data_IF_876773254870
#
_entry.id   IF_876773254870
#
_cell.length_a   1.000
_cell.length_b   1.000
_cell.length_c   1.000
_cell.angle_alpha   90.00
_cell.angle_beta   90.00
_cell.angle_gamma   90.00
#
_symmetry.space_group_name_H-M   'P 1'
#
loop_
_entity.id
_entity.type
_entity.pdbx_description
1 polymer ?
#
# COMPACT_ATOMS: atom_id res chain seq x y z
N UNK A 1 23.76 -4.48 -29.83
CA UNK A 1 22.99 -4.07 -28.69
C UNK A 1 22.23 -5.58 -29.09
N UNK A 2 22.14 -6.13 -28.53
CA UNK A 2 20.63 -7.33 -28.40
C UNK A 2 19.89 -7.10 -27.68
N UNK A 3 18.79 -5.93 -28.27
CA UNK A 3 17.29 -5.55 -27.26
C UNK A 3 16.52 -6.98 -27.86
N UNK A 4 15.75 -7.20 -26.90
CA UNK A 4 14.47 -8.32 -27.32
C UNK A 4 13.30 -7.78 -26.68
N UNK A 5 12.53 -7.55 -27.54
CA UNK A 5 10.66 -7.15 -27.64
C UNK A 5 10.03 -8.48 -27.69
N UNK A 6 9.07 -8.12 -26.89
CA UNK A 6 7.95 -8.77 -26.25
C UNK A 6 6.57 -7.95 -26.92
N UNK A 7 5.63 -8.30 -27.80
CA UNK A 7 4.36 -7.90 -27.81
C UNK A 7 3.45 -8.75 -27.66
N UNK A 8 2.18 -8.52 -27.52
CA UNK A 8 0.92 -9.11 -26.97
C UNK A 8 -0.03 -8.01 -27.23
N UNK A 9 -1.06 -8.81 -27.36
CA UNK A 9 -2.60 -7.53 -27.18
C UNK A 9 -3.71 -8.00 -25.94
N UNK A 10 -3.34 -6.52 -25.31
CA UNK A 10 -4.37 -6.15 -23.83
C UNK A 10 -5.71 -5.47 -23.86
N UNK A 11 -6.07 -6.11 -24.04
CA UNK A 11 -7.82 -5.47 -24.28
C UNK A 11 -7.71 -5.32 -25.97
N UNK A 12 -8.00 -4.20 -25.93
CA UNK A 12 -7.88 -3.56 -27.53
C UNK A 12 -6.78 -3.18 -28.06
N UNK A 13 -5.54 -3.20 -27.23
CA UNK A 13 -4.06 -2.01 -27.66
C UNK A 13 -2.79 -3.74 -27.83
N UNK A 14 -2.31 -2.72 -28.24
CA UNK A 14 -0.85 -3.88 -28.33
C UNK A 14 0.25 -3.03 -27.10
N UNK A 15 0.41 -3.88 -26.53
CA UNK A 15 1.81 -3.69 -25.06
C UNK A 15 2.69 -4.69 -25.46
N UNK A 16 3.84 -3.44 -25.34
CA UNK A 16 4.79 -3.99 -26.53
C UNK A 16 6.01 -4.02 -25.00
N UNK A 17 7.03 -4.80 -24.44
CA UNK A 17 8.07 -5.03 -23.50
C UNK A 17 9.22 -5.28 -24.01
N UNK A 18 10.00 -4.21 -23.98
CA UNK A 18 11.51 -4.33 -24.49
C UNK A 18 12.90 -3.81 -23.29
N UNK A 19 13.88 -4.68 -23.62
CA UNK A 19 15.21 -5.28 -22.88
C UNK A 19 16.12 -5.47 -23.22
N UNK A 20 17.06 -4.70 -22.67
CA UNK A 20 18.64 -5.08 -22.92
C UNK A 20 19.27 -3.49 -23.43
N UNK A 21 18.14 -2.61 -23.79
CA UNK A 21 18.44 -1.67 -24.61
C UNK A 21 19.22 -0.12 -23.96
N UNK A 22 18.26 0.02 -22.68
CA UNK A 22 18.55 0.89 -21.49
C UNK A 22 18.98 0.57 -20.30
N UNK A 23 19.66 1.29 -19.51
CA UNK A 23 19.37 1.22 -18.28
C UNK A 23 20.12 -0.24 -17.87
N UNK A 24 21.23 -0.75 -18.71
CA UNK A 24 22.24 -2.02 -19.20
C UNK A 24 22.92 -2.22 -17.69
N UNK A 25 23.17 -1.00 -16.68
CA UNK A 25 24.30 -1.81 -15.00
C UNK A 25 23.07 -2.01 -14.29
N UNK A 26 21.73 -2.22 -14.20
CA UNK A 26 21.21 -2.23 -13.69
C UNK A 26 20.84 -3.89 -13.07
N UNK A 27 19.99 -4.76 -12.37
CA UNK A 27 19.75 -6.07 -12.08
C UNK A 27 18.71 -6.36 -13.57
N UNK A 28 17.80 -5.89 -13.54
CA UNK A 28 16.83 -5.63 -14.67
C UNK A 28 16.17 -4.20 -15.08
N UNK A 29 16.16 -3.84 -16.41
CA UNK A 29 15.23 -2.98 -16.59
C UNK A 29 14.76 -3.22 -18.19
N UNK A 30 13.14 -2.58 -18.24
CA UNK A 30 12.45 -2.99 -19.31
C UNK A 30 11.78 -1.16 -19.84
N UNK A 31 11.39 -0.82 -20.90
CA UNK A 31 10.23 -0.39 -21.80
C UNK A 31 9.32 -0.95 -21.82
N UNK A 32 8.11 -0.10 -21.10
CA UNK A 32 6.64 -1.00 -21.32
C UNK A 32 6.17 -0.07 -22.26
N UNK A 33 5.60 0.01 -22.83
CA UNK A 33 4.72 1.09 -24.06
C UNK A 33 3.07 0.24 -24.43
N UNK A 34 2.51 0.83 -24.55
CA UNK A 34 1.07 0.96 -25.06
C UNK A 34 0.57 2.53 -25.53
N UNK A 35 0.21 2.32 -26.42
CA UNK A 35 -0.59 3.72 -27.64
C UNK A 35 0.64 4.68 -27.36
N UNK A 36 0.97 5.54 -27.14
CA UNK A 36 2.14 6.24 -27.27
C UNK A 36 2.82 6.97 -25.77
N UNK A 37 1.94 5.61 -24.94
CA UNK A 37 2.55 6.00 -23.54
C UNK A 37 3.82 4.89 -23.50
N UNK A 38 5.20 5.34 -22.54
CA UNK A 38 6.17 4.78 -22.33
C UNK A 38 6.60 4.77 -20.89
N UNK A 39 7.00 4.02 -20.03
CA UNK A 39 7.65 3.61 -19.00
C UNK A 39 8.44 2.76 -19.13
N UNK A 40 9.60 3.48 -18.29
CA UNK A 40 11.18 2.99 -18.41
C UNK A 40 11.22 2.22 -16.54
N UNK A 41 10.84 1.05 -16.28
CA UNK A 41 11.63 0.22 -15.11
C UNK A 41 12.66 -0.09 -14.80
N UNK A 42 13.47 0.09 -14.06
CA UNK A 42 14.91 0.01 -13.87
C UNK A 42 14.80 -1.07 -12.09
N UNK A 43 15.56 -2.34 -12.22
CA UNK A 43 15.27 -2.70 -10.81
C UNK A 43 16.80 -3.60 -10.43
N UNK A 44 17.17 -2.57 -9.42
CA UNK A 44 18.41 -2.74 -8.47
C UNK A 44 18.08 -3.90 -7.38
N UNK A 45 19.09 -4.84 -7.21
CA UNK A 45 19.32 -5.44 -5.82
C UNK A 45 20.57 -5.69 -5.61
N UNK A 46 20.41 -5.64 -3.94
CA UNK A 46 22.08 -5.99 -3.14
C UNK A 46 22.14 -7.20 -3.83
N UNK A 47 23.15 -8.07 -3.51
CA UNK A 47 23.80 -9.14 -3.80
C UNK A 47 23.27 -9.51 -2.03
N UNK A 48 24.00 -9.25 -0.81
CA UNK A 48 23.92 -9.30 0.16
C UNK A 48 22.97 -8.25 1.32
N UNK A 49 22.60 -8.50 2.25
CA UNK A 49 21.89 -7.64 3.59
C UNK A 49 22.60 -7.21 4.33
N UNK A 50 22.49 -6.02 4.85
CA UNK A 50 23.23 -5.10 5.38
C UNK A 50 23.27 -5.80 6.88
N UNK A 51 24.57 -5.93 7.48
CA UNK A 51 24.18 -6.38 9.05
C UNK A 51 23.40 -5.67 9.87
N UNK A 52 23.01 -6.74 10.51
CA UNK A 52 21.59 -6.06 11.74
C UNK A 52 20.24 -5.94 11.03
N UNK A 53 19.74 -5.85 9.51
CA UNK A 53 18.75 -5.98 8.65
C UNK A 53 17.48 -6.92 9.39
N UNK A 54 16.38 -6.59 9.99
CA UNK A 54 15.65 -7.08 10.19
C UNK A 54 14.17 -6.96 9.57
N UNK A 55 13.96 -6.36 8.54
CA UNK A 55 13.07 -5.80 7.53
C UNK A 55 13.32 -6.60 6.30
N UNK A 56 12.78 -6.35 5.38
CA UNK A 56 12.68 -6.30 3.53
C UNK A 56 12.74 -5.18 3.31
N UNK A 57 13.73 -4.60 3.07
CA UNK A 57 14.26 -3.31 2.90
C UNK A 57 13.82 -2.89 0.99
N UNK A 58 12.26 -2.80 0.70
CA UNK A 58 11.75 -3.05 -0.62
C UNK A 58 11.61 -1.46 -0.81
N UNK A 59 11.78 -0.49 -1.79
CA UNK A 59 11.72 0.53 -1.63
C UNK A 59 11.47 0.74 -3.49
N UNK A 60 10.10 1.15 -3.89
CA UNK A 60 9.50 1.61 -5.19
C UNK A 60 9.44 2.73 -5.27
N UNK A 61 10.03 3.17 -6.26
CA UNK A 61 9.56 4.94 -7.06
C UNK A 61 8.59 5.11 -8.11
N UNK A 62 7.89 5.43 -8.30
CA UNK A 62 7.06 6.16 -9.48
C UNK A 62 7.23 7.55 -9.64
N UNK A 63 7.13 7.81 -10.85
CA UNK A 63 7.77 9.18 -11.57
C UNK A 63 7.66 9.92 -12.60
N UNK A 64 6.78 10.77 -12.61
CA UNK A 64 5.91 11.03 -13.90
C UNK A 64 6.76 12.56 -14.27
N UNK A 65 7.54 12.42 -15.23
CA UNK A 65 8.40 13.47 -16.04
C UNK A 65 7.53 14.19 -16.46
N UNK A 66 7.49 15.66 -16.30
CA UNK A 66 6.86 16.87 -17.12
C UNK A 66 7.01 16.40 -18.57
N UNK A 67 7.97 16.51 -19.23
CA UNK A 67 8.33 16.39 -20.73
C UNK A 67 7.83 15.00 -20.79
N UNK A 68 7.42 14.37 -20.16
CA UNK A 68 6.49 12.86 -21.08
C UNK A 68 5.01 13.71 -21.56
N UNK A 69 4.66 14.46 -21.00
CA UNK A 69 3.35 15.43 -21.99
C UNK A 69 3.73 16.49 -22.24
N UNK A 70 5.57 16.51 -22.77
CA UNK A 70 5.43 18.08 -23.68
C UNK A 70 5.39 18.71 -22.73
N UNK A 71 5.66 19.01 -21.61
CA UNK A 71 5.14 20.23 -20.54
C UNK A 71 6.89 20.22 -19.76
N UNK A 72 7.36 21.78 -19.58
CA UNK A 72 8.00 22.23 -18.39
C UNK A 72 7.40 22.21 -16.96
N UNK A 73 8.01 21.93 -16.03
CA UNK A 73 7.38 21.90 -14.65
C UNK A 73 7.10 23.23 -14.23
N UNK A 74 6.23 23.20 -13.30
CA UNK A 74 5.80 24.40 -12.97
C UNK A 74 6.91 24.87 -11.58
N UNK A 75 6.03 25.76 -10.53
CA UNK A 75 7.34 26.55 -9.92
C UNK A 75 8.61 27.54 -9.93
N UNK A 76 8.99 27.72 -9.17
CA UNK A 76 10.20 28.63 -9.67
C UNK A 76 11.83 28.11 -9.97
N UNK A 77 11.93 26.91 -9.95
CA UNK A 77 13.51 26.16 -10.29
C UNK A 77 13.32 25.14 -11.78
N UNK A 78 11.83 25.23 -12.57
CA UNK A 78 11.92 24.45 -13.47
C UNK A 78 12.39 23.14 -13.56
N UNK A 79 11.91 22.48 -12.41
CA UNK A 79 12.51 21.15 -12.05
C UNK A 79 11.60 19.95 -11.42
N UNK A 80 11.41 19.24 -11.56
CA UNK A 80 10.72 18.18 -10.69
C UNK A 80 11.49 18.02 -9.04
N UNK A 81 10.66 18.14 -8.12
CA UNK A 81 10.62 18.33 -6.64
C UNK A 81 10.39 16.75 -5.81
N UNK A 82 9.50 17.17 -5.01
CA UNK A 82 8.97 16.13 -4.35
C UNK A 82 7.85 15.12 -4.78
N UNK A 83 7.95 13.82 -4.74
CA UNK A 83 6.50 13.24 -5.30
C UNK A 83 5.16 13.78 -4.95
N UNK A 84 4.45 14.18 -5.87
CA UNK A 84 3.04 14.24 -6.46
C UNK A 84 2.28 12.89 -5.08
N UNK A 85 1.19 13.59 -4.95
CA UNK A 85 0.27 12.26 -4.07
C UNK A 85 -0.15 11.27 -5.46
N UNK A 86 -0.23 11.74 -6.49
CA UNK A 86 -0.65 10.32 -7.19
C UNK A 86 0.72 9.58 -7.78
N UNK A 87 1.86 10.19 -7.62
CA UNK A 87 3.38 9.27 -7.69
C UNK A 87 3.27 8.27 -6.54
N UNK A 88 3.24 8.71 -5.15
CA UNK A 88 3.38 8.44 -3.55
C UNK A 88 2.30 7.29 -3.87
N UNK A 89 1.02 7.36 -4.01
CA UNK A 89 0.16 6.17 -3.94
C UNK A 89 0.46 5.26 -4.87
N UNK A 90 0.85 5.50 -6.24
CA UNK A 90 0.99 4.55 -7.51
C UNK A 90 2.56 3.80 -7.35
N UNK A 91 3.27 4.30 -6.43
CA UNK A 91 4.25 3.93 -5.56
C UNK A 91 3.92 2.80 -4.91
N UNK A 92 2.97 2.85 -4.02
CA UNK A 92 2.41 2.08 -3.06
C UNK A 92 1.44 0.94 -3.68
N UNK A 93 0.82 1.44 -5.17
CA UNK A 93 0.15 0.31 -5.62
C UNK A 93 1.02 -0.68 -6.18
N UNK A 94 1.97 -0.21 -6.41
CA UNK A 94 2.96 -1.34 -6.90
C UNK A 94 3.79 -2.20 -5.69
N UNK A 95 4.28 -1.92 -4.75
CA UNK A 95 4.87 -2.04 -3.60
C UNK A 95 4.00 -2.87 -3.20
N UNK A 96 2.92 -2.90 -2.76
CA UNK A 96 1.99 -4.07 -2.47
C UNK A 96 1.41 -5.45 -2.71
N UNK A 97 1.30 -5.66 -4.34
CA UNK A 97 1.50 -6.91 -4.70
C UNK A 97 2.97 -7.32 -5.13
N UNK A 98 4.04 -6.76 -5.19
CA UNK A 98 5.15 -7.29 -5.07
C UNK A 98 6.32 -8.03 -4.10
N UNK A 99 5.73 -7.12 -3.12
CA UNK A 99 6.42 -7.12 -1.58
C UNK A 99 6.39 -8.72 -1.11
N UNK A 100 4.97 -9.48 -1.13
CA UNK A 100 4.65 -10.64 -0.48
C UNK A 100 5.38 -11.68 -1.50
N UNK A 101 5.54 -11.12 -2.61
CA UNK A 101 6.25 -12.12 -3.66
C UNK A 101 8.02 -12.40 -3.37
N UNK A 102 8.00 -11.80 -2.56
CA UNK A 102 9.84 -12.06 -1.69
C UNK A 102 9.65 -13.06 -1.07
N UNK A 103 10.43 -14.14 -1.08
CA UNK A 103 10.51 -15.33 0.65
C UNK A 103 10.87 -15.01 1.43
N UNK A 104 10.50 -15.23 2.44
CA UNK A 104 10.20 -15.09 3.63
C UNK A 104 11.97 -15.04 4.51
N UNK A 105 12.62 -13.96 4.85
CA UNK A 105 13.68 -14.27 5.02
C UNK A 105 14.54 -13.59 4.04
N UNK A 106 14.02 -12.90 3.14
CA UNK A 106 14.67 -12.24 2.18
C UNK A 106 14.96 -10.67 2.67
N UNK A 107 16.10 -10.41 2.62
CA UNK A 107 16.69 -8.83 3.61
C UNK A 107 17.22 -8.08 2.85
N UNK A 108 17.33 -8.52 1.75
CA UNK A 108 18.57 -7.78 0.49
C UNK A 108 17.89 -6.50 -0.18
N UNK A 109 18.21 -5.71 0.44
CA UNK A 109 18.02 -3.89 -0.28
C UNK A 109 17.72 -4.30 -1.51
N UNK A 110 16.05 -4.04 -2.35
CA UNK A 110 15.73 -4.13 -3.86
C UNK A 110 14.55 -2.54 -4.02
N UNK A 111 15.42 -2.16 -5.00
CA UNK A 111 15.09 -0.85 -5.59
C UNK A 111 14.47 -0.99 -6.89
N UNK A 112 13.25 -0.74 -6.77
CA UNK A 112 12.52 -0.19 -8.46
C UNK A 112 12.31 0.89 -8.64
N UNK A 113 12.54 1.74 -9.88
CA UNK A 113 12.55 2.53 -10.04
C UNK A 113 11.50 2.62 -11.60
N UNK A 114 10.61 3.34 -11.60
CA UNK A 114 9.13 3.47 -12.49
C UNK A 114 9.09 4.86 -13.15
N UNK A 115 9.97 4.97 -14.47
CA UNK A 115 9.66 6.52 -14.73
C UNK A 115 8.77 6.60 -16.22
N UNK A 116 7.85 7.36 -16.04
CA UNK A 116 7.15 8.07 -16.82
C UNK A 116 7.75 8.79 -18.24
N UNK A 117 8.18 8.02 -19.68
CA UNK A 117 8.96 8.48 -20.32
C UNK A 117 8.18 9.21 -21.77
N UNK A 118 6.78 9.19 -21.71
CA UNK A 118 6.52 9.26 -22.98
C UNK A 118 4.76 8.95 -22.44
N UNK A 119 3.60 10.31 -22.42
CA UNK A 119 2.50 9.59 -22.12
C UNK A 119 1.27 10.32 -23.07
N UNK A 120 0.65 9.30 -23.26
CA UNK A 120 -0.75 9.74 -23.92
C UNK A 120 -1.66 10.33 -23.24
N UNK A 121 -2.34 11.64 -23.52
CA UNK A 121 -3.68 12.15 -23.07
C UNK A 121 -4.53 11.32 -22.32
N UNK A 122 -4.60 10.14 -22.45
CA UNK A 122 -5.88 9.25 -22.48
C UNK A 122 -5.78 7.81 -21.80
N UNK A 123 -4.38 8.01 -21.61
CA UNK A 123 -3.77 6.51 -21.28
C UNK A 123 -3.13 6.76 -19.47
N UNK A 124 -3.64 6.11 -18.51
CA UNK A 124 -2.24 6.27 -17.23
C UNK A 124 -1.48 5.26 -17.15
N UNK A 125 -0.45 5.73 -17.14
CA UNK A 125 0.88 5.16 -17.19
C UNK A 125 1.19 3.93 -15.88
N UNK A 126 -0.12 4.09 -14.90
CA UNK A 126 0.38 3.19 -13.52
C UNK A 126 0.49 2.03 -14.04
N UNK A 127 -0.70 1.32 -14.93
CA UNK A 127 -0.47 -0.42 -15.68
C UNK A 127 0.85 -1.10 -15.76
N UNK A 128 1.01 0.19 -16.60
CA UNK A 128 2.09 0.49 -17.02
C UNK A 128 3.54 -0.21 -16.23
N UNK A 129 3.57 0.69 -15.74
CA UNK A 129 4.15 0.64 -14.42
C UNK A 129 5.09 -0.39 -14.06
N UNK A 130 3.23 -0.88 -13.23
CA UNK A 130 3.09 -2.16 -12.64
C UNK A 130 3.47 -3.44 -13.56
N UNK A 131 3.07 -3.52 -14.86
CA UNK A 131 3.55 -4.59 -15.64
C UNK A 131 4.99 -4.22 -15.83
N UNK A 132 5.51 -3.27 -16.03
CA UNK A 132 6.84 -3.08 -16.20
C UNK A 132 8.09 -3.82 -14.86
N UNK A 133 7.68 -3.29 -13.83
CA UNK A 133 8.02 -3.79 -11.77
C UNK A 133 7.79 -5.21 -12.38
N UNK A 134 6.80 -6.10 -12.41
CA UNK A 134 6.80 -7.26 -12.90
C UNK A 134 7.64 -8.29 -13.60
N UNK A 135 7.77 -7.56 -14.43
CA UNK A 135 8.49 -7.80 -15.71
C UNK A 135 10.30 -7.80 -15.49
N UNK A 136 10.46 -6.02 -15.40
CA UNK A 136 11.88 -6.29 -14.59
C UNK A 136 12.51 -7.19 -13.18
N UNK A 137 11.57 -7.54 -12.76
CA UNK A 137 12.11 -8.00 -11.04
C UNK A 137 12.16 -10.06 -11.53
N UNK A 138 10.99 -9.93 -13.08
CA UNK A 138 11.25 -11.86 -13.31
C UNK A 138 12.40 -12.12 -13.89
N UNK A 139 13.10 -10.98 -14.70
CA UNK A 139 13.85 -11.00 -15.19
C UNK A 139 15.50 -10.79 -14.70
N UNK A 140 15.06 -10.47 -13.19
CA UNK A 140 16.40 -9.83 -12.86
C UNK A 140 17.40 -10.92 -12.21
N UNK A 141 16.32 -12.22 -12.03
CA UNK A 141 17.30 -13.68 -11.35
C UNK A 141 17.12 -13.22 -9.69
N UNK A 142 16.30 -12.10 -9.28
CA UNK A 142 15.96 -12.04 -7.54
C UNK A 142 15.13 -13.26 -7.40
N UNK A 143 14.85 -14.16 -6.34
CA UNK A 143 13.78 -14.80 -5.83
C UNK A 143 12.71 -14.04 -5.80
N UNK A 144 11.83 -14.18 -6.26
CA UNK A 144 10.89 -13.47 -7.02
C UNK A 144 9.71 -14.41 -7.17
N UNK A 145 9.09 -14.77 -6.75
CA UNK A 145 7.47 -15.89 -7.12
C UNK A 145 6.74 -15.23 -7.83
N UNK A 146 7.04 -13.98 -8.74
CA UNK A 146 6.06 -13.68 -9.80
C UNK A 146 6.04 -14.21 -11.33
N UNK A 147 5.60 -13.89 -11.92
CA UNK A 147 5.23 -12.45 -12.54
C UNK A 147 4.01 -12.33 -11.85
N UNK A 148 3.53 -10.67 -11.85
CA UNK A 148 2.12 -10.73 -11.37
C UNK A 148 1.39 -9.96 -12.75
N UNK A 149 0.09 -9.41 -13.10
CA UNK A 149 -0.55 -9.09 -13.97
C UNK A 149 -1.45 -7.67 -13.02
N UNK A 150 -1.73 -6.81 -13.87
CA UNK A 150 -2.01 -5.73 -13.35
C UNK A 150 -3.37 -4.95 -13.98
N UNK A 151 -4.33 -4.73 -13.99
CA UNK A 151 -5.60 -4.14 -14.63
C UNK A 151 -6.41 -3.04 -13.91
N UNK A 152 -6.42 -2.42 -14.72
CA UNK A 152 -7.75 -1.16 -14.09
C UNK A 152 -8.85 -1.45 -14.85
N UNK A 153 -10.08 -1.51 -13.63
CA UNK A 153 -11.63 -2.04 -14.60
C UNK A 153 -12.41 -0.71 -14.29
N UNK A 154 -12.73 -0.45 -15.07
CA UNK A 154 -14.48 0.36 -15.05
C UNK A 154 -15.75 -0.19 -14.82
N UNK A 155 -16.39 0.55 -15.04
CA UNK A 155 -17.72 -0.05 -14.72
C UNK A 155 -18.91 1.36 -15.16
N UNK A 156 -19.52 0.86 -16.63
CA UNK A 156 -20.58 1.41 -17.23
C UNK A 156 -21.62 1.12 -18.04
N UNK A 157 -22.92 1.40 -17.52
CA UNK A 157 -24.03 0.80 -18.39
C UNK A 157 -24.11 -1.05 -18.06
N UNK A 158 -23.85 -1.44 -17.15
CA UNK A 158 -23.88 -3.34 -16.99
C UNK A 158 -22.56 -3.78 -17.51
N UNK A 159 -21.67 -2.80 -17.93
CA UNK A 159 -20.59 -3.66 -18.49
C UNK A 159 -19.21 -3.38 -17.90
N UNK A 160 -18.30 -4.74 -17.61
CA UNK A 160 -17.12 -4.11 -17.54
C UNK A 160 -15.92 -3.16 -18.43
N UNK A 161 -15.21 -2.36 -18.01
CA UNK A 161 -14.16 -2.10 -19.08
C UNK A 161 -12.99 -2.14 -18.84
N UNK A 162 -11.83 -2.60 -19.65
CA UNK A 162 -10.59 -2.94 -19.14
C UNK A 162 -9.59 -1.86 -19.83
N UNK A 163 -9.09 -1.04 -18.45
CA UNK A 163 -7.66 -0.12 -18.79
C UNK A 163 -8.54 0.78 -19.39
N UNK A 164 -9.95 1.72 -18.67
CA UNK A 164 -10.18 2.50 -19.14
C UNK A 164 -10.16 3.75 -19.73
N UNK A 165 -9.80 4.89 -20.56
CA UNK A 165 -8.97 6.23 -20.28
C UNK A 165 -9.67 7.36 -19.85
N UNK A 166 -8.52 8.10 -19.48
CA UNK A 166 -9.47 9.29 -18.17
C UNK A 166 -10.86 9.51 -18.79
N UNK A 167 -11.73 9.73 -20.45
CA UNK A 167 -12.64 10.32 -20.19
C UNK A 167 -13.84 8.94 -19.31
N UNK A 168 -13.43 8.23 -20.35
CA UNK A 168 -13.99 6.90 -19.82
C UNK A 168 -14.22 6.31 -18.16
N UNK A 169 -13.21 6.83 -17.48
CA UNK A 169 -13.73 6.85 -16.18
C UNK A 169 -14.44 7.75 -15.77
N UNK A 170 -14.18 9.22 -16.08
CA UNK A 170 -15.41 10.31 -15.39
C UNK A 170 -16.86 9.66 -15.54
N UNK A 171 -17.21 9.05 -16.73
CA UNK A 171 -18.59 8.29 -16.98
C UNK A 171 -18.63 7.03 -15.90
N UNK A 172 -17.77 6.31 -15.60
CA UNK A 172 -17.46 4.92 -14.84
C UNK A 172 -18.16 5.41 -13.32
N UNK A 173 -18.89 4.48 -13.02
CA UNK A 173 -19.27 4.10 -11.50
C UNK A 173 -17.90 3.27 -10.66
N UNK A 174 -17.16 2.50 -11.64
CA UNK A 174 -16.24 2.28 -10.74
C UNK A 174 -14.59 2.66 -11.12
N UNK A 175 -14.10 2.53 -10.46
CA UNK A 175 -12.44 2.99 -11.17
C UNK A 175 -11.83 1.42 -10.19
N UNK A 176 -10.69 0.63 -10.50
CA UNK A 176 -10.88 -0.81 -9.44
C UNK A 176 -9.49 -0.91 -10.17
N UNK A 177 -8.22 -1.20 -9.25
CA UNK A 177 -7.11 -1.46 -9.75
C UNK A 177 -7.01 -3.35 -9.05
N UNK A 178 -6.61 -3.89 -10.04
CA UNK A 178 -6.37 -5.29 -9.34
C UNK A 178 -5.08 -5.82 -9.51
N UNK A 179 -4.43 -6.01 -9.08
CA UNK A 179 -2.98 -7.27 -9.32
C UNK A 179 -2.95 -8.75 -8.80
N UNK A 180 -2.13 -9.67 -9.56
CA UNK A 180 -2.80 -10.77 -9.06
C UNK A 180 -1.46 -11.46 -9.89
N UNK A 181 -0.94 -12.80 -9.08
CA UNK A 181 -0.30 -13.92 -9.82
C UNK A 181 -1.74 -15.05 -10.62
N UNK A 182 -0.71 -15.54 -11.17
CA UNK A 182 -1.87 -16.87 -12.62
C UNK A 182 -2.90 -17.27 -11.38
N UNK A 183 -2.56 -17.36 -10.51
CA UNK A 183 -3.46 -18.20 -8.85
C UNK A 183 -4.15 -17.27 -8.35
N UNK A 184 -3.90 -16.15 -7.83
CA UNK A 184 -4.29 -15.22 -6.87
C UNK A 184 -4.27 -13.70 -6.93
N UNK A 185 -5.68 -13.40 -6.20
CA UNK A 185 -5.59 -11.94 -6.48
C UNK A 185 -5.00 -11.93 -5.28
N UNK A 186 -3.56 -10.39 -5.41
CA UNK A 186 -2.45 -9.84 -4.41
C UNK A 186 -3.25 -8.85 -4.14
N UNK A 187 -3.85 -7.79 -4.83
CA UNK A 187 -4.22 -6.32 -4.25
C UNK A 187 -5.36 -5.98 -5.11
N UNK A 188 -6.15 -5.49 -4.82
CA UNK A 188 -7.33 -4.89 -4.60
C UNK A 188 -7.23 -3.31 -4.30
N UNK A 189 -7.37 -2.13 -4.85
CA UNK A 189 -8.01 -0.77 -5.11
C UNK A 189 -8.89 -0.40 -5.45
N UNK A 190 -10.06 0.32 -4.73
CA UNK A 190 -10.93 0.65 -5.96
C UNK A 190 -12.05 2.02 -5.63
N UNK A 191 -12.50 2.87 -5.72
CA UNK A 191 -13.50 3.86 -5.94
C UNK A 191 -14.48 3.53 -6.48
N UNK A 192 -15.83 3.68 -5.77
CA UNK A 192 -17.49 3.24 -6.29
C UNK A 192 -17.89 4.25 -6.42
N UNK A 193 -19.12 4.20 -6.92
CA UNK A 193 -20.51 4.83 -6.84
C UNK A 193 -21.15 3.86 -6.27
N UNK A 194 -21.57 3.42 -5.18
CA UNK A 194 -22.74 2.53 -4.86
C UNK A 194 -22.59 1.38 -5.21
N UNK A 195 -21.77 0.43 -6.00
CA UNK A 195 -22.23 -0.85 -6.55
C UNK A 195 -22.64 -2.05 -5.71
N UNK A 196 -22.86 -2.50 -5.56
CA UNK A 196 -23.20 -3.93 -5.19
C UNK A 196 -21.98 -4.79 -5.14
N UNK A 197 -22.32 -5.69 -4.20
CA UNK A 197 -21.24 -6.66 -3.50
C UNK A 197 -20.38 -7.39 -4.96
N UNK A 198 -21.66 -7.53 -5.68
CA UNK A 198 -21.58 -8.83 -6.95
C UNK A 198 -21.02 -8.15 -7.80
N UNK A 199 -21.48 -7.08 -8.06
CA UNK A 199 -20.88 -5.78 -9.28
C UNK A 199 -19.06 -5.76 -8.57
N UNK A 200 -18.50 -5.50 -7.50
CA UNK A 200 -17.45 -5.05 -7.05
C UNK A 200 -16.45 -6.53 -7.26
N UNK A 201 -17.06 -7.60 -6.96
CA UNK A 201 -16.58 -9.00 -7.31
C UNK A 201 -16.37 -9.31 -8.61
N UNK A 202 -17.41 -9.01 -9.25
CA UNK A 202 -17.60 -9.41 -10.63
C UNK A 202 -16.08 -8.91 -11.57
N UNK A 203 -15.98 -7.03 -11.21
CA UNK A 203 -15.02 -6.76 -11.58
C UNK A 203 -13.26 -7.23 -10.91
N UNK A 204 -13.38 -7.66 -9.64
CA UNK A 204 -11.78 -8.44 -9.59
C UNK A 204 -11.89 -9.75 -10.18
N UNK A 205 -12.96 -9.81 -10.55
CA UNK A 205 -12.69 -11.38 -11.30
C UNK A 205 -12.79 -11.34 -12.77
N UNK A 206 -13.33 -9.97 -13.58
CA UNK A 206 -12.53 -9.63 -14.43
C UNK A 206 -11.43 -9.18 -15.36
N UNK A 207 -10.57 -8.33 -14.01
CA UNK A 207 -9.42 -8.04 -14.08
C UNK A 207 -8.66 -8.94 -14.21
N UNK A 208 -8.77 -9.83 -12.97
CA UNK A 208 -7.73 -11.34 -12.66
C UNK A 208 -7.51 -12.23 -13.93
N UNK A 209 -8.79 -12.47 -14.70
CA UNK A 209 -9.16 -12.94 -16.01
C UNK A 209 -8.46 -12.31 -17.31
N UNK A 210 -8.78 -11.03 -17.40
CA UNK A 210 -8.03 -9.84 -18.57
C UNK A 210 -6.69 -9.90 -18.44
N UNK A 211 -5.69 -10.12 -17.10
CA UNK A 211 -4.38 -9.81 -16.86
C UNK A 211 -3.70 -11.19 -17.28
N UNK A 212 -3.70 -11.86 -17.46
CA UNK A 212 -3.37 -13.58 -17.23
C UNK A 212 -2.88 -13.39 -18.78
N UNK A 213 -2.80 -12.56 -19.78
CA UNK A 213 -1.98 -12.25 -21.09
C UNK A 213 -0.76 -11.65 -20.67
N UNK A 214 -0.83 -11.07 -19.62
CA UNK A 214 0.18 -9.57 -19.24
C UNK A 214 1.03 -11.14 -18.85
N UNK A 215 0.81 -12.28 -17.88
CA UNK A 215 1.61 -12.76 -16.54
C UNK A 215 2.41 -14.14 -17.99
N UNK A 216 1.43 -14.33 -19.39
CA UNK A 216 2.09 -15.63 -19.76
C UNK A 216 3.44 -15.07 -20.80
N UNK A 217 3.02 -13.23 -20.87
CA UNK A 217 3.98 -12.54 -21.81
C UNK A 217 5.43 -12.32 -21.20
N UNK A 218 5.09 -12.50 -19.75
CA UNK A 218 6.68 -11.87 -18.90
C UNK A 218 7.18 -13.46 -18.53
N UNK A 219 6.35 -14.34 -18.48
CA UNK A 219 6.96 -15.58 -18.55
C UNK A 219 8.12 -15.98 -19.76
N UNK A 220 7.23 -16.09 -20.74
CA UNK A 220 7.74 -16.21 -22.19
C UNK A 220 9.25 -15.46 -22.40
N UNK A 221 9.01 -13.95 -21.95
CA UNK A 221 10.27 -13.34 -22.04
C UNK A 221 11.24 -13.23 -20.52
N UNK A 222 10.56 -13.93 -19.74
CA UNK A 222 11.78 -14.53 -18.55
C UNK A 222 12.99 -15.98 -19.25
N UNK A 223 12.06 -16.60 -20.13
CA UNK A 223 12.08 -17.76 -20.72
C UNK A 223 13.40 -17.42 -21.68
N UNK A 224 13.26 -16.69 -22.21
CA UNK A 224 13.98 -16.12 -23.87
C UNK A 224 15.18 -15.63 -22.88
N UNK A 225 15.44 -14.19 -22.10
CA UNK A 225 16.35 -13.36 -21.87
C UNK A 225 16.80 -13.30 -20.50
N UNK A 226 15.76 -14.10 -19.18
CA UNK A 226 16.21 -13.94 -17.88
C UNK A 226 16.94 -13.95 -17.73
N UNK A 227 18.04 -13.58 -16.71
CA UNK A 227 18.78 -13.73 -16.06
C UNK A 227 18.93 -14.73 -15.25
N UNK A 228 20.31 -15.69 -14.67
CA UNK A 228 20.27 -17.00 -14.18
C UNK A 228 19.66 -16.82 -12.55
N UNK A 229 19.26 -17.67 -11.59
CA UNK A 229 18.82 -17.11 -10.67
C UNK A 229 19.61 -16.82 -9.82
N UNK A 230 19.18 -16.15 -8.83
CA UNK A 230 20.57 -15.67 -7.33
C UNK A 230 20.57 -16.88 -6.53
N UNK A 231 22.07 -17.40 -6.22
CA UNK A 231 22.33 -18.10 -4.80
C UNK A 231 21.82 -17.64 -3.77
N UNK A 232 20.62 -17.97 -3.50
CA UNK A 232 19.94 -17.03 -2.19
C UNK A 232 19.44 -18.59 -1.39
N UNK A 233 19.89 -18.81 0.00
CA UNK A 233 18.74 -19.72 0.82
C UNK A 233 18.25 -18.79 2.10
N UNK A 234 17.02 -19.28 2.43
CA UNK A 234 16.54 -19.10 3.50
C UNK A 234 17.80 -19.40 4.70
N UNK A 235 18.01 -18.27 5.81
CA UNK A 235 18.89 -18.20 6.69
C UNK A 235 17.81 -19.94 7.83
N UNK A 236 18.54 -20.70 7.98
CA UNK A 236 17.57 -21.84 8.59
C UNK A 236 16.68 -21.33 10.24
N UNK A 237 15.89 -21.58 10.58
CA UNK A 237 15.55 -20.56 11.28
C UNK A 237 15.87 -21.87 12.01
N UNK A 238 16.73 -21.35 13.73
CA UNK A 238 17.01 -22.17 14.98
C UNK A 238 15.80 -22.69 15.84
N UNK A 239 15.54 -23.73 14.95
CA UNK A 239 14.26 -24.91 14.96
C UNK A 239 14.77 -25.15 17.11
N UNK A 240 15.88 -25.24 17.85
CA UNK A 240 16.29 -25.52 18.62
C UNK A 240 15.68 -24.51 20.31
N UNK A 241 15.76 -23.15 19.49
CA UNK A 241 15.79 -21.82 20.04
C UNK A 241 14.10 -21.50 19.77
N UNK A 242 13.54 -21.81 19.05
CA UNK A 242 12.23 -21.60 18.95
C UNK A 242 11.49 -22.44 19.94
N UNK A 243 11.84 -23.95 20.17
CA UNK A 243 11.52 -25.04 20.56
C UNK A 243 11.76 -24.93 22.77
N UNK A 244 12.83 -23.87 22.62
CA UNK A 244 13.36 -23.73 23.82
C UNK A 244 12.45 -22.50 24.10
N UNK A 245 12.22 -21.76 23.63
CA UNK A 245 11.28 -20.10 23.68
C UNK A 245 9.93 -20.57 24.08
N UNK A 246 9.67 -21.78 22.93
CA UNK A 246 7.92 -22.06 23.35
C UNK A 246 7.71 -23.06 24.32
N UNK A 247 8.93 -23.66 25.27
CA UNK A 247 8.89 -24.45 26.50
C UNK A 247 9.14 -23.36 27.78
N UNK A 248 10.06 -22.25 27.56
CA UNK A 248 10.66 -21.72 29.14
C UNK A 248 9.26 -20.77 28.79
N UNK A 249 8.55 -19.94 28.03
CA UNK A 249 7.64 -18.83 28.25
C UNK A 249 6.67 -18.87 27.39
N UNK A 250 6.42 -19.86 26.86
CA UNK A 250 4.79 -19.73 26.08
C UNK A 250 3.65 -19.75 26.66
N UNK A 251 4.02 -20.48 28.35
CA UNK A 251 3.27 -20.17 29.23
C UNK A 251 3.02 -18.55 29.71
N UNK A 252 3.51 -18.32 29.85
CA UNK A 252 3.70 -16.16 30.60
C UNK A 252 3.46 -15.63 29.22
N UNK A 253 3.79 -16.29 28.02
CA UNK A 253 3.61 -15.20 27.00
C UNK A 253 1.39 -15.58 26.93
N UNK A 254 0.94 -16.59 27.09
CA UNK A 254 -0.55 -17.21 27.25
C UNK A 254 -1.18 -16.36 27.79
N UNK A 255 -0.49 -16.12 29.19
CA UNK A 255 -1.11 -15.55 30.42
C UNK A 255 -1.19 -13.76 30.35
N UNK A 256 0.31 -13.17 29.67
CA UNK A 256 -0.22 -11.76 29.44
C UNK A 256 -0.92 -11.45 27.85
N UNK A 257 -1.41 -12.58 27.35
CA UNK A 257 -2.33 -12.18 26.41
C UNK A 257 -3.27 -12.65 26.92
N UNK A 258 -4.18 -12.87 28.25
CA UNK A 258 -5.24 -12.50 28.99
C UNK A 258 -5.61 -11.61 29.35
N UNK A 259 -4.25 -10.43 29.57
CA UNK A 259 -4.44 -8.88 29.95
C UNK A 259 -4.80 -7.61 28.92
N UNK A 260 -5.83 -7.87 29.48
CA UNK A 260 -7.40 -6.75 28.37
C UNK A 260 -6.40 -5.14 28.19
N UNK A 261 -5.98 -5.11 29.26
CA UNK A 261 -5.30 -3.33 29.01
C UNK A 261 -3.99 -3.41 28.06
N UNK A 262 -4.38 -2.51 27.31
CA UNK A 262 -2.64 -2.58 26.40
C UNK A 262 -1.45 -2.46 26.70
N UNK A 263 -1.40 -1.44 27.72
CA UNK A 263 -0.35 -0.50 28.03
C UNK A 263 0.26 -1.79 29.75
N UNK A 264 -0.56 -2.42 30.17
CA UNK A 264 -0.26 -3.16 31.06
C UNK A 264 0.11 -4.92 30.68
N UNK A 265 -0.67 -5.16 29.08
CA UNK A 265 0.10 -6.35 28.75
C UNK A 265 1.82 -5.96 27.99
N UNK A 266 1.46 -5.12 27.19
CA UNK A 266 2.60 -4.38 26.99
C UNK A 266 4.13 -4.18 27.74
N UNK A 267 3.85 -4.00 28.90
CA UNK A 267 5.02 -4.02 29.70
C UNK A 267 4.95 -5.69 30.58
N UNK A 268 4.07 -6.79 30.92
CA UNK A 268 4.27 -7.69 31.26
C UNK A 268 5.00 -8.48 29.97
N UNK A 269 4.57 -8.60 28.77
CA UNK A 269 5.56 -8.90 27.39
C UNK A 269 6.81 -8.58 27.18
N UNK A 270 7.34 -7.17 27.55
CA UNK A 270 8.65 -6.59 27.62
C UNK A 270 9.39 -7.40 28.50
N UNK A 271 8.84 -7.46 29.72
CA UNK A 271 9.66 -8.00 31.05
C UNK A 271 9.95 -9.26 30.58
N UNK A 272 8.77 -10.20 30.13
CA UNK A 272 9.31 -11.31 29.84
C UNK A 272 9.94 -11.77 28.38
N UNK A 273 10.68 -10.92 27.51
CA UNK A 273 11.32 -10.76 26.32
C UNK A 273 12.56 -10.54 26.92
N UNK A 274 12.88 -9.47 28.24
CA UNK A 274 14.23 -9.25 28.86
C UNK A 274 13.82 -10.97 29.24
N UNK A 275 13.98 -11.00 30.49
CA UNK A 275 13.84 -12.92 30.75
C UNK A 275 14.37 -13.78 29.81
N UNK A 276 13.85 -13.65 28.58
CA UNK A 276 14.35 -14.34 27.05
C UNK A 276 15.76 -14.04 26.75
N UNK A 277 15.67 -12.64 26.81
CA UNK A 277 16.83 -12.23 26.27
C UNK A 277 18.12 -13.06 27.25
N UNK A 278 18.00 -12.30 28.55
CA UNK A 278 19.17 -13.21 29.49
C UNK A 278 18.76 -14.64 29.77
N UNK A 279 17.57 -15.48 29.49
CA UNK A 279 18.30 -16.72 29.29
C UNK A 279 18.88 -17.29 28.23
N UNK A 280 18.14 -17.02 27.37
CA UNK A 280 18.84 -17.64 25.71
C UNK A 280 19.82 -17.03 25.07
N UNK A 281 20.46 -15.95 25.11
CA UNK A 281 21.73 -15.15 24.18
C UNK A 281 22.63 -16.30 24.74
N UNK A 282 23.19 -16.99 23.85
CA UNK A 282 24.52 -17.46 24.30
C UNK A 282 25.36 -17.00 23.07
N UNK A 283 27.00 -17.09 23.59
CA UNK A 283 27.86 -16.31 22.62
C UNK A 283 28.69 -17.29 22.03
N UNK A 284 28.66 -18.80 22.57
CA UNK A 284 29.33 -19.99 22.17
C UNK A 284 28.08 -20.59 21.16
N UNK A 285 27.04 -20.83 21.37
CA UNK A 285 26.02 -21.07 19.90
C UNK A 285 25.61 -20.37 19.47
N UNK A 286 26.23 -18.93 19.42
CA UNK A 286 26.40 -17.53 18.26
C UNK A 286 24.73 -16.85 18.53
N UNK A 287 24.00 -17.36 19.30
CA UNK A 287 22.24 -16.63 19.65
C UNK A 287 22.90 -15.70 20.26
N UNK A 288 22.04 -14.37 19.24
CA UNK A 288 22.36 -13.10 19.98
C UNK A 288 20.57 -12.53 20.28
N UNK A 289 20.51 -11.41 20.24
CA UNK A 289 19.34 -10.69 21.11
C UNK A 289 18.40 -10.67 20.42
N UNK A 290 18.87 -10.40 18.93
CA UNK A 290 17.47 -10.33 17.62
C UNK A 290 17.28 -11.70 17.35
N UNK A 291 17.63 -12.87 17.45
CA UNK A 291 17.39 -14.35 17.25
C UNK A 291 16.39 -14.55 18.09
N UNK A 292 16.43 -14.26 19.19
CA UNK A 292 16.01 -14.11 20.39
C UNK A 292 14.80 -13.45 20.46
N UNK A 293 15.05 -12.34 20.16
CA UNK A 293 13.54 -11.15 20.03
C UNK A 293 12.84 -11.57 19.31
N UNK A 294 13.29 -12.23 17.90
CA UNK A 294 12.44 -12.64 16.69
C UNK A 294 12.02 -13.79 16.81
N UNK A 295 12.57 -15.05 17.76
CA UNK A 295 11.87 -15.97 18.36
C UNK A 295 10.30 -15.65 19.17
N UNK A 296 10.65 -14.97 19.99
CA UNK A 296 9.82 -14.59 20.70
C UNK A 296 8.65 -13.51 20.28
N UNK A 297 8.73 -12.48 19.19
CA UNK A 297 7.92 -12.49 18.64
C UNK A 297 7.30 -13.45 17.39
N UNK A 298 7.60 -14.15 17.01
CA UNK A 298 7.07 -15.76 16.59
C UNK A 298 5.79 -16.22 17.76
N UNK A 299 6.66 -16.41 19.15
CA UNK A 299 5.79 -17.26 20.08
C UNK A 299 4.86 -16.47 20.02
N UNK A 300 4.69 -14.63 20.24
CA UNK A 300 3.54 -14.17 20.60
C UNK A 300 2.55 -14.14 19.23
N UNK A 301 2.46 -14.43 17.90
CA UNK A 301 1.66 -14.39 16.90
C UNK A 301 1.12 -15.66 16.77
N UNK A 302 2.27 -16.94 17.25
CA UNK A 302 1.42 -18.34 17.25
C UNK A 302 0.57 -18.63 18.40
N UNK A 303 1.18 -17.79 19.31
CA UNK A 303 0.23 -17.86 20.72
C UNK A 303 -1.40 -17.11 20.93
N UNK A 304 -1.49 -15.98 20.34
CA UNK A 304 -3.06 -15.39 19.83
C UNK A 304 -3.25 -15.97 18.45
N UNK A 305 -2.41 -16.22 17.73
CA UNK A 305 -3.30 -16.79 16.32
C UNK A 305 -4.05 -18.22 16.58
N UNK A 306 -3.43 -19.08 17.63
CA UNK A 306 -3.92 -20.26 17.64
C UNK A 306 -5.55 -20.11 19.04
N UNK A 307 -5.12 -19.61 19.46
CA UNK A 307 -6.61 -18.83 20.72
C UNK A 307 -7.48 -18.54 19.71
N UNK A 308 -7.56 -17.87 18.68
CA UNK A 308 -8.15 -16.87 17.79
C UNK A 308 -8.71 -18.59 16.87
N UNK A 309 -7.78 -19.47 16.50
CA UNK A 309 -8.34 -20.59 15.66
C UNK A 309 -9.18 -21.84 16.66
N UNK A 310 -9.05 -21.57 17.87
CA UNK A 310 -9.23 -22.39 18.86
C UNK A 310 -10.94 -22.24 19.01
N UNK A 311 -11.31 -20.96 18.99
CA UNK A 311 -12.36 -20.23 19.07
C UNK A 311 -12.80 -19.15 20.55
N UNK A 312 -11.23 -19.34 21.63
CA UNK A 312 -11.41 -18.34 22.33
C UNK A 312 -11.74 -16.82 22.05
N UNK A 313 -12.34 -16.70 23.18
CA UNK A 313 -12.01 -14.65 22.86
C UNK A 313 -11.07 -13.83 22.51
N UNK A 314 -11.17 -13.01 21.47
CA UNK A 314 -10.51 -12.09 21.43
C UNK A 314 -9.68 -11.10 22.72
N UNK A 315 -8.55 -10.48 22.58
CA UNK A 315 -8.00 -10.25 23.93
C UNK A 315 -8.32 -9.40 24.47
N UNK A 316 -9.71 -8.17 24.06
CA UNK A 316 -10.12 -7.56 24.62
C UNK A 316 -11.47 -8.58 25.31
N UNK A 317 -11.89 -9.57 25.21
CA UNK A 317 -12.63 -10.79 25.91
C UNK A 317 -14.06 -10.52 24.37
N UNK A 318 -14.09 -10.07 23.33
CA UNK A 318 -14.80 -10.18 22.40
C UNK A 318 -14.60 -11.40 21.51
N UNK A 319 -16.10 -11.81 20.95
CA UNK A 319 -16.15 -12.58 19.86
C UNK A 319 -15.62 -12.25 18.76
N UNK A 320 -15.65 -13.26 17.89
CA UNK A 320 -15.06 -12.77 16.19
C UNK A 320 -16.20 -11.30 15.53
N UNK A 321 -17.66 -10.90 15.83
CA UNK A 321 -18.76 -10.07 15.50
C UNK A 321 -18.80 -9.30 15.87
N UNK A 322 -18.65 -9.16 17.16
CA UNK A 322 -18.79 -7.84 18.07
C UNK A 322 -17.60 -6.87 17.48
N UNK A 323 -18.44 -5.64 17.25
CA UNK A 323 -17.34 -4.47 16.88
C UNK A 323 -16.85 -3.94 18.62
N UNK A 324 -16.09 -3.21 18.74
CA UNK A 324 -15.51 -2.65 19.91
C UNK A 324 -16.56 -1.61 20.26
N UNK A 325 -16.23 -0.90 21.34
CA UNK A 325 -17.11 0.15 21.94
C UNK A 325 -16.98 1.40 21.40
N UNK A 326 -18.17 2.05 20.30
CA UNK A 326 -17.77 3.55 19.76
C UNK A 326 -18.25 4.37 20.72
N UNK A 327 -17.65 5.21 20.92
CA UNK A 327 -18.07 6.49 21.50
C UNK A 327 -17.57 7.66 21.32
N UNK A 328 -18.96 9.09 20.23
CA UNK A 328 -18.31 9.79 19.82
C UNK A 328 -18.77 11.23 20.20
N UNK A 329 -18.68 12.35 20.20
CA UNK A 329 -18.38 13.72 20.19
C UNK A 329 -18.79 14.37 19.14
N UNK A 330 -19.49 15.69 18.87
CA UNK A 330 -19.62 16.11 17.61
C UNK A 330 -19.36 17.57 18.43
N UNK A 331 -18.98 18.84 17.55
CA UNK A 331 -19.33 20.12 18.18
C UNK A 331 -17.99 20.10 18.93
N UNK A 332 -16.70 19.66 18.98
CA UNK A 332 -15.66 19.92 20.21
C UNK A 332 -14.68 21.02 20.14
N UNK A 333 -14.57 21.58 18.94
CA UNK A 333 -13.78 22.57 18.68
C UNK A 333 -14.36 23.70 18.23
N UNK A 334 -14.51 24.61 19.13
CA UNK A 334 -14.95 26.08 18.54
C UNK A 334 -15.24 27.04 17.46
N UNK A 335 -13.58 26.58 16.80
CA UNK A 335 -13.00 27.26 15.74
C UNK A 335 -13.54 26.43 14.15
N UNK A 336 -13.41 25.10 14.29
CA UNK A 336 -13.87 24.89 13.23
C UNK A 336 -15.14 24.79 12.81
N UNK A 337 -15.29 24.24 11.86
CA UNK A 337 -16.79 24.58 11.10
C UNK A 337 -17.68 23.21 11.16
N UNK A 338 -16.69 22.34 11.25
CA UNK A 338 -17.36 20.74 12.12
C UNK A 338 -16.25 20.08 12.76
N UNK A 339 -16.44 19.40 13.74
CA UNK A 339 -15.35 18.49 14.27
C UNK A 339 -16.26 17.11 15.09
N UNK A 340 -15.71 16.13 14.82
CA UNK A 340 -15.75 15.13 16.06
C UNK A 340 -14.42 14.66 16.74
N UNK A 341 -14.96 13.86 17.73
CA UNK A 341 -14.13 12.66 18.39
C UNK A 341 -14.60 11.61 18.24
N UNK A 342 -13.95 11.04 17.29
CA UNK A 342 -14.57 9.39 17.30
C UNK A 342 -13.42 8.63 17.84
N UNK A 343 -14.14 7.60 18.56
CA UNK A 343 -13.43 6.22 19.67
C UNK A 343 -13.84 5.24 19.27
N UNK A 344 -13.17 4.27 19.37
CA UNK A 344 -13.67 2.38 18.90
C UNK A 344 -12.66 2.08 19.72
N UNK A 345 -12.81 1.65 20.94
CA UNK A 345 -12.12 1.11 21.73
C UNK A 345 -10.47 1.63 22.18
N UNK A 346 -9.54 1.23 21.82
CA UNK A 346 -8.39 1.66 21.82
C UNK A 346 -7.97 2.60 20.08
N UNK A 347 -8.66 2.57 19.70
CA UNK A 347 -8.33 3.57 18.69
C UNK A 347 -9.44 5.15 18.61
N UNK A 348 -8.93 6.14 18.34
CA UNK A 348 -9.37 7.64 18.42
C UNK A 348 -9.17 8.53 17.75
N UNK A 349 -9.57 9.09 17.23
CA UNK A 349 -9.57 10.31 15.59
C UNK A 349 -9.97 11.49 16.39
N UNK A 350 -9.46 12.48 16.03
CA UNK A 350 -10.12 13.71 15.95
C UNK A 350 -10.34 14.11 14.58
N UNK A 351 -11.43 14.84 14.22
CA UNK A 351 -11.27 14.78 12.59
C UNK A 351 -11.99 16.40 12.54
N UNK A 352 -11.33 17.32 11.62
CA UNK A 352 -12.01 18.81 11.27
C UNK A 352 -12.35 18.25 10.67
N UNK A 353 -13.25 19.64 9.77
CA UNK A 353 -13.82 20.03 8.55
C UNK A 353 -13.69 21.27 8.53
N UNK A 354 -13.52 21.67 7.49
CA UNK A 354 -13.21 23.39 6.99
C UNK A 354 -13.55 23.38 6.01
N UNK A 355 -14.75 24.73 5.97
CA UNK A 355 -15.22 25.46 4.43
C UNK A 355 -14.33 26.39 3.99
N UNK A 356 -14.27 26.13 2.82
CA UNK A 356 -13.61 27.52 1.99
C UNK A 356 -14.20 27.64 0.96
N UNK A 357 -14.03 28.52 -0.30
CA UNK A 357 -14.06 29.25 -0.90
C UNK A 357 -13.98 28.60 -2.13
N UNK A 358 -14.44 28.52 -3.63
CA UNK A 358 -13.51 27.50 -4.75
C UNK A 358 -12.60 28.21 -5.01
N UNK A 359 -11.58 29.29 -4.62
CA UNK A 359 -10.62 29.87 -4.50
C UNK A 359 -9.45 28.82 -4.04
N UNK A 360 -9.95 28.70 -3.30
CA UNK A 360 -9.25 27.64 -2.05
C UNK A 360 -9.16 26.12 -2.24
N UNK A 361 -9.74 26.27 -3.65
CA UNK A 361 -9.46 24.17 -4.05
C UNK A 361 -8.13 23.78 -4.41
N UNK A 362 -7.71 23.12 -4.52
CA UNK A 362 -6.35 22.06 -4.64
C UNK A 362 -6.12 22.69 -6.08
N UNK A 363 -5.09 22.61 -6.80
CA UNK A 363 -4.44 23.11 -8.05
C UNK A 363 -3.84 21.94 -8.57
N UNK A 364 -3.96 20.76 -8.86
CA UNK A 364 -3.50 19.52 -9.53
C UNK A 364 -3.05 19.45 -10.92
N UNK A 365 -1.50 19.85 -11.04
CA UNK A 365 -0.60 19.70 -12.43
C UNK A 365 -0.59 18.16 -12.60
N UNK A 366 -1.31 17.68 -13.08
CA UNK A 366 -1.28 16.35 -13.69
C UNK A 366 -0.45 16.22 -15.38
N UNK A 367 0.38 15.12 -16.06
CA UNK A 367 0.29 14.87 -16.95
C UNK A 367 -0.39 15.37 -17.76
N UNK A 368 -1.73 14.91 -17.83
CA UNK A 368 -2.93 14.70 -18.55
C UNK A 368 -3.65 16.18 -19.03
N UNK A 369 -3.28 17.43 -18.03
CA UNK A 369 -3.45 18.34 -17.76
C UNK A 369 -4.21 19.42 -16.22
N UNK A 370 -4.00 20.12 -16.20
CA UNK A 370 -4.31 20.99 -14.67
C UNK A 370 -5.99 21.24 -14.51
N UNK A 371 -6.63 20.46 -13.23
CA UNK A 371 -7.72 20.32 -12.50
C UNK A 371 -7.92 21.24 -11.75
N UNK A 372 -8.66 21.57 -11.09
CA UNK A 372 -9.47 22.48 -9.42
C UNK A 372 -9.43 20.70 -8.83
N UNK A 373 -9.43 20.36 -7.24
CA UNK A 373 -9.89 19.83 -6.19
C UNK A 373 -10.26 20.05 -5.12
N UNK A 374 -11.79 20.27 -5.29
CA UNK A 374 -12.44 20.69 -3.73
C UNK A 374 -12.87 20.25 -2.83
N UNK A 375 -12.74 18.22 -2.91
CA UNK A 375 -12.57 17.85 -1.41
C UNK A 375 -11.37 17.12 -0.85
N UNK A 376 -10.62 17.88 -0.22
CA UNK A 376 -9.43 17.41 0.02
C UNK A 376 -9.74 16.75 2.15
N UNK A 377 -8.69 15.33 2.11
CA UNK A 377 -9.47 15.44 3.13
C UNK A 377 -7.32 14.55 3.54
N UNK A 378 -6.69 14.85 4.55
CA UNK A 378 -5.76 14.58 5.24
C UNK A 378 -5.57 14.07 6.31
N UNK A 379 -5.11 12.83 6.42
CA UNK A 379 -4.64 11.88 7.58
C UNK A 379 -3.26 12.26 8.20
N UNK A 380 -3.19 12.02 9.15
CA UNK A 380 -1.98 12.60 10.00
C UNK A 380 -1.66 11.54 11.43
N UNK A 381 -0.82 10.58 11.12
CA UNK A 381 -0.47 9.67 12.41
C UNK A 381 0.45 9.83 13.38
N UNK A 382 0.61 11.13 13.80
CA UNK A 382 1.93 11.32 14.91
C UNK A 382 2.10 10.10 15.72
N UNK A 383 3.47 10.00 16.24
CA UNK A 383 4.27 8.74 17.23
C UNK A 383 3.59 8.79 18.46
N UNK A 384 2.74 9.79 18.97
CA UNK A 384 2.16 9.84 20.20
C UNK A 384 1.09 8.67 20.23
N UNK A 385 0.20 8.56 19.25
CA UNK A 385 -0.79 7.97 18.97
C UNK A 385 -0.90 6.22 19.22
N UNK A 386 0.67 6.10 19.05
CA UNK A 386 0.83 4.88 19.53
C UNK A 386 1.96 4.32 20.85
N UNK A 387 1.78 5.48 21.51
CA UNK A 387 2.77 5.70 22.59
C UNK A 387 4.35 6.06 22.68
N UNK A 388 5.07 6.38 21.21
CA UNK A 388 6.17 5.98 21.23
C UNK A 388 6.76 7.84 20.53
N UNK A 389 7.76 8.10 20.89
CA UNK A 389 8.84 9.22 20.30
C UNK A 389 9.32 9.01 19.01
N UNK A 390 9.45 9.92 18.31
CA UNK A 390 10.30 9.86 16.45
C UNK A 390 9.98 11.45 16.13
N UNK A 391 10.94 11.00 15.10
CA UNK A 391 11.12 12.63 14.48
C UNK A 391 9.85 13.08 13.41
N UNK A 392 9.43 14.07 13.94
CA UNK A 392 8.32 14.83 13.13
C UNK A 392 8.36 15.29 12.22
N UNK A 393 8.00 14.46 11.07
CA UNK A 393 8.50 15.16 9.27
C UNK A 393 7.05 15.45 8.47
N UNK A 394 7.72 15.87 7.33
CA UNK A 394 6.16 15.49 6.77
C UNK A 394 5.32 14.38 6.55
N UNK A 395 4.05 14.43 5.77
CA UNK A 395 3.50 13.31 5.80
C UNK A 395 4.18 12.14 5.32
N UNK A 396 4.26 10.73 5.32
CA UNK A 396 5.01 9.80 5.26
C UNK A 396 4.01 8.95 4.39
N UNK A 397 4.57 8.41 3.18
CA UNK A 397 3.78 7.31 2.50
C UNK A 397 2.20 6.31 2.70
N UNK A 398 2.61 6.03 3.89
CA UNK A 398 1.12 5.22 4.38
C UNK A 398 -0.20 6.25 4.63
N UNK A 399 0.63 7.98 5.50
CA UNK A 399 -0.06 8.66 6.04
C UNK A 399 -1.08 8.95 4.06
N UNK A 400 -0.65 9.62 3.26
CA UNK A 400 -1.25 9.76 2.43
C UNK A 400 -1.81 8.45 1.75
N UNK A 401 -1.45 7.24 1.70
CA UNK A 401 -2.56 6.23 1.11
C UNK A 401 -3.77 6.01 2.27
N UNK A 402 -3.17 6.10 3.91
CA UNK A 402 -4.89 6.05 4.49
C UNK A 402 -5.52 6.95 4.08
N UNK A 403 -5.13 8.53 3.79
CA UNK A 403 -5.80 9.87 3.37
C UNK A 403 -6.95 9.51 2.42
N UNK A 404 -6.09 8.85 1.54
CA UNK A 404 -6.93 8.63 -0.12
C UNK A 404 -7.72 7.55 0.45
N UNK A 405 -7.67 6.43 1.03
CA UNK A 405 -8.58 5.45 1.67
C UNK A 405 -10.31 5.89 1.91
N UNK A 406 -9.58 7.06 3.03
CA UNK A 406 -10.55 7.38 3.88
C UNK A 406 -11.65 8.74 2.59
N UNK A 407 -10.85 9.25 1.83
CA UNK A 407 -11.29 9.98 1.07
C UNK A 407 -12.11 9.51 0.13
N UNK A 408 -11.74 8.06 -0.39
CA UNK A 408 -12.73 7.74 -1.62
C UNK A 408 -14.47 7.05 -0.95
N UNK A 409 -13.97 6.51 0.52
CA UNK A 409 -14.90 6.27 1.81
C UNK A 409 -15.96 7.15 1.76
N UNK A 410 -15.92 8.30 1.35
CA UNK A 410 -16.49 9.38 1.91
C UNK A 410 -17.13 10.87 0.44
N UNK A 411 -16.03 10.31 -0.63
CA UNK A 411 -16.39 11.15 -1.75
C UNK A 411 -17.34 10.58 -2.68
N UNK A 412 -17.79 9.08 -2.63
CA UNK A 412 -19.25 8.74 -3.05
C UNK A 412 -20.44 8.97 -3.04
N UNK A 413 -20.38 9.87 -1.48
CA UNK A 413 -22.16 10.09 -0.55
C UNK A 413 -21.92 11.46 -0.39
N UNK A 414 -21.28 12.26 -1.10
CA UNK A 414 -20.64 13.74 -0.88
C UNK A 414 -21.29 14.52 -2.15
N UNK A 415 -22.64 15.52 -1.71
CA UNK A 415 -23.21 16.51 -2.28
C UNK A 415 -22.39 16.88 -3.32
N UNK A 416 -23.33 17.32 -4.60
CA UNK A 416 -22.75 17.84 -5.98
C UNK A 416 -21.95 19.20 -5.67
N UNK A 417 -21.17 19.53 -6.96
CA UNK A 417 -21.02 21.00 -6.60
C UNK A 417 -21.70 22.10 -6.59
N UNK A 418 -22.53 21.95 -7.38
CA UNK A 418 -24.15 22.57 -7.63
C UNK A 418 -24.90 23.05 -6.06
N UNK A 419 -24.75 21.80 -5.16
CA UNK A 419 -25.26 22.17 -4.51
C UNK A 419 -24.92 22.21 -3.11
N UNK A 420 -23.57 22.28 -2.79
CA UNK A 420 -22.77 22.31 -1.98
C UNK A 420 -21.24 22.63 -2.60
N UNK A 421 -21.26 24.54 -2.47
CA UNK A 421 -20.32 24.61 -3.36
C UNK A 421 -19.20 25.82 -3.07
N UNK A 422 -18.98 24.89 -1.89
CA UNK A 422 -17.44 24.80 -1.01
C UNK A 422 -16.52 23.95 -1.55
N UNK A 423 -14.93 24.37 -1.44
CA UNK A 423 -13.88 23.90 -1.30
C UNK A 423 -13.88 22.97 0.17
N UNK A 424 -14.31 21.86 0.45
CA UNK A 424 -14.12 21.38 1.81
C UNK A 424 -12.93 20.75 1.87
N UNK A 425 -12.24 20.86 3.39
CA UNK A 425 -11.04 20.28 4.05
C UNK A 425 -11.41 19.52 5.06
N UNK A 426 -11.21 18.04 5.40
CA UNK A 426 -11.44 16.91 5.95
C UNK A 426 -9.79 16.95 6.66
N UNK A 427 -9.43 17.19 7.71
CA UNK A 427 -8.24 16.42 8.57
C UNK A 427 -8.32 15.69 9.50
N UNK A 428 -7.91 14.45 9.64
CA UNK A 428 -8.19 13.17 10.63
C UNK A 428 -6.42 13.19 11.34
N UNK A 429 -6.79 13.72 12.95
CA UNK A 429 -5.78 13.72 13.71
C UNK A 429 -5.63 12.36 14.40
N UNK A 430 -5.07 11.33 14.21
CA UNK A 430 -5.02 10.09 14.61
C UNK A 430 -4.45 10.37 16.18
N UNK A 431 -5.58 10.50 17.69
CA UNK A 431 -4.67 10.09 18.80
C UNK A 431 -4.44 9.42 19.25
N UNK A 432 -5.02 7.79 19.06
CA UNK A 432 -4.94 6.63 19.62
C UNK A 432 -5.19 5.53 18.49
N UNK A 433 -4.36 4.69 18.42
CA UNK A 433 -4.20 3.42 17.33
C UNK A 433 -4.24 2.31 18.19
N UNK A 434 -5.14 1.27 17.95
CA UNK A 434 -5.10 -0.59 18.67
C UNK A 434 -5.69 -0.69 16.92
N UNK A 435 -5.06 -0.53 16.08
CA UNK A 435 -5.93 -0.96 14.56
C UNK A 435 -6.92 -0.33 14.12
N UNK A 436 -6.67 -0.43 12.89
CA UNK A 436 -7.79 0.26 11.58
C UNK A 436 -7.98 1.97 11.60
N UNK A 437 -7.18 2.85 12.05
CA UNK A 437 -7.26 4.03 12.02
C UNK A 437 -7.58 4.88 10.80
N UNK A 438 -7.75 4.16 10.00
CA UNK A 438 -8.69 4.72 8.49
C UNK A 438 -9.50 4.77 8.56
N UNK A 439 -10.31 3.75 9.03
CA UNK A 439 -11.79 3.68 9.27
C UNK A 439 -12.40 4.51 10.60
N UNK A 440 -11.69 4.72 11.48
CA UNK A 440 -11.73 5.86 12.39
C UNK A 440 -11.93 7.07 11.95
N UNK A 441 -11.14 7.29 10.56
CA UNK A 441 -11.07 8.74 10.15
C UNK A 441 -12.35 8.51 9.02
N UNK A 442 -12.80 7.43 8.59
CA UNK A 442 -13.96 7.49 7.99
C UNK A 442 -14.97 7.99 8.76
N UNK A 443 -15.32 7.07 9.54
CA UNK A 443 -16.50 7.99 10.90
C UNK A 443 -16.45 9.00 10.98
N UNK A 444 -15.19 9.32 11.62
CA UNK A 444 -15.46 10.92 12.19
C UNK A 444 -15.16 12.00 10.92
N UNK A 445 -15.06 11.60 9.42
CA UNK A 445 -15.21 12.78 8.78
C UNK A 445 -16.28 12.60 8.35
N UNK A 446 -17.10 11.50 8.13
CA UNK A 446 -18.46 11.67 8.34
C UNK A 446 -19.60 12.21 9.25
N UNK A 447 -19.55 12.08 10.51
CA UNK A 447 -19.61 13.00 11.87
C UNK A 447 -19.27 14.78 11.54
N UNK A 448 -18.11 14.69 11.21
CA UNK A 448 -17.41 16.19 11.31
C UNK A 448 -18.06 17.03 9.74
N UNK A 449 -18.59 16.32 9.16
CA UNK A 449 -19.14 16.95 7.45
C UNK A 449 -20.44 17.17 8.08
N UNK A 450 -21.34 16.26 8.74
CA UNK A 450 -22.35 16.66 9.09
C UNK A 450 -22.90 17.37 10.17
N UNK A 451 -22.25 17.65 11.39
CA UNK A 451 -21.34 18.49 12.13
C UNK A 451 -20.96 20.32 11.29
N UNK A 452 -20.84 20.07 10.29
CA UNK A 452 -20.81 21.43 9.52
C UNK A 452 -21.76 21.57 8.53
N UNK A 453 -22.79 20.42 8.43
CA UNK A 453 -24.16 21.03 7.75
C UNK A 453 -23.76 20.35 6.38
N UNK A 454 -23.17 19.40 6.07
CA UNK A 454 -22.79 18.71 4.70
C UNK A 454 -23.66 17.65 4.53
#
# INVERSE_FOLDING_TARGET
MNSVTKKFTYGDNEVVIETGKVARQTSAAVLVSMCETTVLVAVVGRKDAKPGQDFFPLTVNYEEKTYAAGKIPGGFFKREGRPSEKETLTSRLIDRPIRPLFPKGFLNEVQVTCQVMSAHKDVDPDILAMIGASAALALSGMPFAGPIGGARVGFNKGGYILNPGYEALKESDLDMVVAGTESAVLMVESEAKELTEDQMLGGVLYAHQEMQCVIQAIKELKAEVGKPDWEWEPVAGNETLINAMAEQFGAGVGEAYQTVDKMERQDLLSDLRGKAVEALVNEESGITKDDVSGAFGALEKKTVRRRIVAGEPRIDGRDTKTVRNIDVEVGMLAKAHGSALFTRGETQAIVTTTLGSMRDAAIIDALQGSYKDNFLLHYNFPHYSVGETGFSGGPKRREIGHGRLARRGIAAVLPSAEVWPYTTRVVSEITESNGSSSMASVCGASLSLMDAGV
#
